data_IF_172460843554
#
_entry.id   IF_172460843554
#
_cell.length_a   1.000
_cell.length_b   1.000
_cell.length_c   1.000
_cell.angle_alpha   90.00
_cell.angle_beta   90.00
_cell.angle_gamma   90.00
#
_symmetry.space_group_name_H-M   'P 1'
#
loop_
_entity.id
_entity.type
_entity.pdbx_description
1 polymer ?
#
# COMPACT_ATOMS: atom_id res chain seq x y z
N UNK A 1 0.48 -9.69 1.56
CA UNK A 1 1.95 -10.56 2.33
C UNK A 1 1.42 -12.12 3.54
N UNK A 2 1.74 -12.50 3.08
CA UNK A 2 1.64 -14.00 4.16
C UNK A 2 2.59 -13.63 5.60
N UNK A 3 3.27 -12.03 5.75
CA UNK A 3 4.25 -12.22 6.58
C UNK A 3 4.07 -10.96 8.19
N UNK A 4 4.07 -11.23 9.63
CA UNK A 4 4.34 -10.49 10.13
C UNK A 4 3.93 -11.61 11.72
N UNK A 5 4.11 -10.74 12.80
CA UNK A 5 3.63 -10.83 13.98
C UNK A 5 2.73 -10.02 14.49
N UNK A 6 1.61 -10.02 15.59
CA UNK A 6 0.71 -9.02 15.89
C UNK A 6 1.12 -8.04 16.75
N UNK A 7 1.00 -8.29 17.69
CA UNK A 7 2.01 -7.55 19.08
C UNK A 7 3.73 -7.19 18.67
N UNK A 8 4.77 -8.37 18.16
CA UNK A 8 5.75 -8.18 18.08
C UNK A 8 6.65 -7.49 19.40
N UNK A 9 6.02 -7.12 20.22
CA UNK A 9 6.38 -6.62 21.39
C UNK A 9 5.14 -6.39 22.05
N UNK A 10 5.89 -6.53 23.50
CA UNK A 10 4.86 -6.19 24.81
C UNK A 10 4.22 -4.77 24.56
N UNK A 11 2.54 -5.09 24.95
CA UNK A 11 1.45 -4.24 25.04
C UNK A 11 1.10 -3.81 26.48
N UNK A 12 0.79 -2.41 27.26
CA UNK A 12 0.46 -2.64 28.81
C UNK A 12 -0.52 -2.05 27.77
N UNK A 13 -1.91 -2.69 28.77
CA UNK A 13 -3.12 -2.62 28.23
C UNK A 13 -3.82 -2.69 29.94
N UNK A 14 -4.71 -1.65 30.14
CA UNK A 14 -5.36 -1.70 31.23
C UNK A 14 -4.90 -1.87 32.80
N UNK A 15 -3.74 -2.17 32.92
CA UNK A 15 -2.52 -1.81 33.81
C UNK A 15 -2.11 -3.41 33.48
N UNK A 16 -2.59 -4.32 32.63
CA UNK A 16 -1.59 -5.81 32.76
C UNK A 16 -0.77 -5.49 31.07
N UNK A 17 -0.41 -6.06 31.26
CA UNK A 17 0.91 -6.82 30.23
C UNK A 17 0.40 -7.83 29.22
N UNK A 18 0.53 -7.77 28.08
CA UNK A 18 0.03 -8.36 27.29
C UNK A 18 1.18 -8.37 26.59
N UNK A 19 2.31 -10.26 26.31
CA UNK A 19 3.20 -10.55 25.84
C UNK A 19 3.58 -10.31 24.58
N UNK A 20 4.50 -10.07 24.08
CA UNK A 20 4.94 -10.19 23.05
C UNK A 20 4.56 -11.85 22.02
N UNK A 21 3.52 -11.68 21.04
CA UNK A 21 3.43 -13.09 20.30
C UNK A 21 4.12 -13.14 19.04
N UNK A 22 5.22 -14.07 18.87
CA UNK A 22 5.87 -14.41 17.89
C UNK A 22 5.07 -15.23 16.92
N UNK A 23 3.85 -15.25 16.74
CA UNK A 23 2.71 -15.54 16.11
C UNK A 23 1.77 -14.04 15.13
N UNK A 24 1.16 -14.57 14.59
CA UNK A 24 0.07 -14.21 13.88
C UNK A 24 -1.39 -14.81 15.20
N UNK A 25 -2.35 -13.69 15.53
CA UNK A 25 -3.14 -13.94 16.24
C UNK A 25 -4.83 -13.38 15.04
N UNK A 26 -6.03 -14.23 15.06
CA UNK A 26 -6.81 -13.42 14.19
C UNK A 26 -7.85 -13.08 15.63
N UNK A 27 -7.88 -13.25 16.56
CA UNK A 27 -9.10 -12.61 18.03
C UNK A 27 -8.58 -11.47 18.73
N UNK A 28 -7.14 -11.49 18.80
CA UNK A 28 -6.74 -10.34 19.01
C UNK A 28 -7.04 -8.86 18.33
N UNK A 29 -6.76 -8.57 17.05
CA UNK A 29 -7.40 -7.87 16.39
C UNK A 29 -8.97 -7.47 16.83
N UNK A 30 -9.39 -8.78 16.60
CA UNK A 30 -10.87 -7.90 16.55
C UNK A 30 -11.48 -8.17 18.39
N UNK A 31 -10.85 -8.72 19.03
CA UNK A 31 -10.95 -7.92 20.42
C UNK A 31 -10.53 -6.50 21.08
N UNK A 32 -9.06 -5.89 20.36
CA UNK A 32 -9.05 -4.76 20.23
C UNK A 32 -10.01 -3.58 19.81
N UNK A 33 -10.47 -3.66 18.61
CA UNK A 33 -11.02 -3.07 17.91
C UNK A 33 -12.79 -3.22 19.02
N UNK A 34 -13.20 -4.29 19.56
CA UNK A 34 -14.23 -4.64 19.95
C UNK A 34 -14.14 -3.76 21.72
N UNK A 35 -13.26 -3.62 22.21
CA UNK A 35 -12.66 -2.99 23.80
C UNK A 35 -12.61 -1.73 23.11
N UNK A 36 -12.00 -1.61 22.15
CA UNK A 36 -12.06 -0.16 21.96
C UNK A 36 -13.56 0.80 21.69
N UNK A 37 -14.64 0.00 20.77
CA UNK A 37 -16.08 0.17 20.73
C UNK A 37 -16.65 0.58 21.74
N UNK A 38 -16.65 -0.56 22.93
CA UNK A 38 -16.86 -0.92 23.81
C UNK A 38 -16.62 0.20 25.13
N UNK A 39 -15.58 1.02 25.16
CA UNK A 39 -14.39 1.88 26.13
C UNK A 39 -15.00 3.35 25.40
N UNK A 40 -14.94 3.56 24.18
CA UNK A 40 -15.62 4.56 23.95
C UNK A 40 -17.29 4.74 23.59
N UNK A 41 -17.80 3.66 23.84
CA UNK A 41 -19.27 3.83 23.40
C UNK A 41 -19.44 4.03 22.03
N UNK A 42 -19.10 3.93 21.01
CA UNK A 42 -19.34 4.14 19.65
C UNK A 42 -18.99 3.45 18.59
N UNK A 43 -20.06 3.09 17.62
CA UNK A 43 -20.03 2.29 16.76
C UNK A 43 -18.43 1.98 15.71
N UNK A 44 -18.71 0.61 15.58
CA UNK A 44 -17.22 0.71 14.04
C UNK A 44 -17.15 1.65 13.12
N UNK A 45 -17.97 2.19 12.67
CA UNK A 45 -18.46 3.27 11.67
C UNK A 45 -17.97 4.88 12.01
N UNK A 46 -18.78 4.96 13.24
CA UNK A 46 -18.20 6.42 13.79
C UNK A 46 -16.35 6.30 14.48
N UNK A 47 -16.00 5.12 14.83
CA UNK A 47 -14.53 5.21 15.21
C UNK A 47 -13.90 5.30 14.19
N UNK A 48 -14.33 4.87 13.08
CA UNK A 48 -13.48 5.28 11.54
C UNK A 48 -13.00 7.18 11.86
N UNK A 49 -13.98 7.74 12.25
CA UNK A 49 -13.98 9.60 12.13
C UNK A 49 -12.56 9.85 12.94
N UNK A 50 -12.56 8.63 14.19
CA UNK A 50 -11.23 9.46 15.07
C UNK A 50 -9.94 9.53 14.53
N UNK A 51 -9.61 8.22 13.89
CA UNK A 51 -8.47 8.67 12.82
C UNK A 51 -7.96 9.20 11.46
N UNK A 52 -8.87 10.05 11.20
CA UNK A 52 -8.85 11.02 10.05
C UNK A 52 -8.26 10.43 9.21
N UNK A 53 -8.35 8.98 8.96
CA UNK A 53 -7.41 8.21 7.85
C UNK A 53 -7.73 8.90 6.50
N UNK A 54 -6.55 8.98 5.40
CA UNK A 54 -6.95 9.59 4.47
C UNK A 54 -7.78 8.18 3.20
N UNK A 55 -8.12 8.67 2.67
CA UNK A 55 -8.83 7.73 1.57
C UNK A 55 -7.83 7.08 0.63
N UNK A 56 -8.47 5.55 0.44
CA UNK A 56 -7.59 4.37 0.15
C UNK A 56 -8.32 4.41 -1.27
N UNK A 57 -7.38 4.18 -2.55
CA UNK A 57 -8.37 3.50 -3.45
C UNK A 57 -7.30 2.24 -4.20
N UNK A 58 -7.51 1.59 -4.95
CA UNK A 58 -6.71 0.30 -5.28
C UNK A 58 -7.30 -0.49 -6.44
N UNK A 59 -6.23 -0.24 -7.74
CA UNK A 59 -6.69 -1.34 -8.88
C UNK A 59 -5.82 -2.35 -9.17
N UNK A 60 -5.80 -3.31 -10.08
CA UNK A 60 -4.87 -3.96 -10.57
C UNK A 60 -4.87 -4.14 -12.10
N UNK A 61 -3.77 -4.29 -12.69
CA UNK A 61 -4.02 -4.85 -14.35
C UNK A 61 -4.22 -5.62 -13.99
N UNK A 62 -4.67 -6.95 -14.32
CA UNK A 62 -4.87 -8.43 -14.96
C UNK A 62 -4.25 -8.90 -16.19
N UNK A 63 -4.02 -10.09 -16.56
CA UNK A 63 -3.10 -10.46 -17.35
C UNK A 63 -1.31 -9.52 -17.83
N UNK A 64 -0.95 -9.51 -16.67
CA UNK A 64 0.24 -8.47 -16.26
C UNK A 64 1.27 -9.75 -16.69
N UNK A 65 2.43 -10.05 -17.28
CA UNK A 65 3.08 -11.23 -17.06
C UNK A 65 4.16 -10.62 -15.79
N UNK A 66 4.24 -11.99 -14.93
CA UNK A 66 5.10 -11.52 -13.96
C UNK A 66 6.77 -10.82 -14.46
N UNK A 67 7.34 -11.80 -15.49
CA UNK A 67 8.23 -11.09 -15.49
C UNK A 67 8.69 -9.30 -16.34
N UNK A 68 7.44 -9.31 -16.84
CA UNK A 68 7.28 -7.55 -17.16
C UNK A 68 6.98 -6.70 -16.08
N UNK A 69 6.33 -7.41 -14.83
CA UNK A 69 6.39 -6.83 -13.46
C UNK A 69 7.16 -6.58 -12.74
N UNK A 70 8.15 -7.54 -12.97
CA UNK A 70 9.93 -8.02 -12.38
C UNK A 70 10.72 -6.94 -12.68
N UNK A 71 10.86 -6.41 -14.27
CA UNK A 71 11.37 -5.69 -15.24
C UNK A 71 11.00 -4.53 -14.76
N UNK A 72 9.70 -4.24 -14.88
CA UNK A 72 9.32 -2.74 -14.20
C UNK A 72 9.77 -2.27 -12.68
N UNK A 73 9.37 -3.04 -11.52
CA UNK A 73 10.15 -3.25 -10.12
C UNK A 73 11.19 -2.55 -10.40
N UNK A 74 12.41 -3.66 -11.18
CA UNK A 74 13.65 -3.49 -11.11
C UNK A 74 14.31 -1.80 -11.59
N UNK A 75 13.20 -1.55 -12.54
CA UNK A 75 13.92 0.12 -13.48
C UNK A 75 13.17 1.00 -12.23
N UNK A 76 12.03 1.02 -11.36
CA UNK A 76 11.44 1.60 -10.55
C UNK A 76 12.71 1.41 -9.31
N UNK A 77 13.46 0.57 -8.87
CA UNK A 77 14.44 0.79 -7.73
C UNK A 77 15.26 1.81 -7.78
N UNK A 78 15.20 2.41 -9.48
CA UNK A 78 16.57 3.64 -9.49
C UNK A 78 15.71 4.62 -8.94
N UNK A 79 16.12 5.94 -8.12
CA UNK A 79 15.66 6.73 -7.69
C UNK A 79 14.74 7.92 -8.67
N UNK A 80 15.81 7.88 -9.56
CA UNK A 80 16.11 9.31 -10.86
C UNK A 80 14.14 8.50 -11.56
N UNK A 81 14.69 7.48 -11.87
CA UNK A 81 13.48 6.48 -13.28
C UNK A 81 12.18 6.75 -12.23
N UNK A 82 11.84 6.44 -10.75
CA UNK A 82 11.15 6.17 -10.00
C UNK A 82 10.36 7.79 -10.28
N UNK A 83 11.09 9.14 -9.57
CA UNK A 83 10.79 10.22 -9.76
C UNK A 83 10.52 10.78 -11.41
N UNK A 84 11.02 10.40 -12.11
CA UNK A 84 9.92 10.71 -13.19
C UNK A 84 8.72 9.86 -13.92
N UNK A 85 8.99 8.57 -13.43
CA UNK A 85 7.68 7.78 -13.15
C UNK A 85 6.42 8.30 -12.68
N UNK A 86 6.53 8.99 -11.06
CA UNK A 86 5.73 10.03 -10.26
C UNK A 86 5.54 11.03 -10.45
N UNK A 87 6.24 11.85 -11.63
CA UNK A 87 6.38 13.36 -11.65
C UNK A 87 4.85 14.14 -11.81
N UNK A 88 3.98 13.23 -12.43
CA UNK A 88 2.73 13.94 -12.44
C UNK A 88 1.87 14.11 -11.43
N UNK A 89 2.09 13.49 -10.06
CA UNK A 89 2.02 13.35 -8.68
C UNK A 89 2.44 14.32 -8.02
N UNK A 90 3.97 15.29 -8.56
CA UNK A 90 4.95 15.32 -7.40
C UNK A 90 6.00 15.21 -7.38
N UNK A 91 6.57 15.22 -6.29
CA UNK A 91 8.10 14.72 -5.85
C UNK A 91 8.27 14.01 -4.94
N UNK A 92 9.06 12.85 -5.00
CA UNK A 92 8.92 12.10 -3.92
C UNK A 92 9.87 11.99 -2.88
N UNK A 93 9.52 11.99 -1.85
CA UNK A 93 10.06 12.23 -0.18
C UNK A 93 10.58 11.05 -0.28
N UNK A 94 10.19 10.28 -0.06
CA UNK A 94 10.27 9.02 0.53
C UNK A 94 10.10 7.48 0.15
N UNK A 95 10.03 6.18 0.32
CA UNK A 95 10.54 5.50 -0.34
C UNK A 95 10.54 3.77 0.60
N UNK A 96 9.88 3.46 0.58
CA UNK A 96 9.74 2.08 1.41
C UNK A 96 9.19 0.31 0.29
N UNK A 97 10.28 -0.20 0.42
CA UNK A 97 10.24 -1.26 -0.19
C UNK A 97 9.90 -2.91 0.05
N UNK A 98 9.35 -2.75 1.95
CA UNK A 98 9.49 -4.06 2.33
C UNK A 98 8.14 -4.42 1.73
N UNK A 99 7.34 -4.26 1.03
CA UNK A 99 6.01 -5.46 0.61
C UNK A 99 5.79 -4.71 -1.09
N UNK A 100 6.52 -4.93 -1.46
CA UNK A 100 6.42 -3.61 -2.80
C UNK A 100 7.09 -2.20 -2.81
N UNK A 101 7.40 -1.27 -3.90
CA UNK A 101 7.59 0.03 -3.93
C UNK A 101 6.14 0.95 -2.94
N UNK A 102 6.55 0.90 -2.35
CA UNK A 102 5.55 2.13 -1.43
C UNK A 102 6.21 3.72 -1.36
N UNK A 103 6.16 4.63 -2.64
CA UNK A 103 6.58 6.00 -2.62
C UNK A 103 5.77 7.32 -1.79
N UNK A 104 6.51 7.97 -0.73
CA UNK A 104 5.27 9.19 -0.47
C UNK A 104 5.28 10.11 -1.10
N UNK A 105 4.76 10.92 -1.48
CA UNK A 105 5.02 12.46 -2.23
C UNK A 105 4.78 13.24 -1.07
N UNK A 106 5.94 14.26 -1.71
CA UNK A 106 6.10 15.58 -0.80
C UNK A 106 4.63 16.40 -0.44
N UNK A 107 3.27 16.16 -0.94
CA UNK A 107 2.09 16.33 -0.77
C UNK A 107 1.64 15.66 0.08
N UNK A 108 1.95 14.78 0.43
CA UNK A 108 1.27 13.55 1.54
C UNK A 108 1.08 12.41 0.93
N UNK A 109 0.80 12.56 -0.52
CA UNK A 109 -0.15 11.12 -1.18
C UNK A 109 0.58 9.95 -0.67
N UNK A 110 0.48 8.87 -1.22
CA UNK A 110 0.71 7.38 -1.02
C UNK A 110 0.65 7.10 -2.67
N UNK A 111 1.46 6.66 -3.39
CA UNK A 111 1.74 5.21 -4.22
C UNK A 111 2.01 4.38 -3.92
N UNK A 112 1.41 3.24 -4.05
CA UNK A 112 2.05 1.75 -3.66
C UNK A 112 1.65 0.73 -4.99
N UNK A 113 2.90 0.54 -5.90
CA UNK A 113 3.35 -0.25 -6.72
C UNK A 113 3.67 -2.00 -6.30
N UNK A 114 3.08 -2.91 -6.39
CA UNK A 114 3.28 -4.21 -6.31
C UNK A 114 2.81 -5.47 -6.63
N UNK A 115 3.59 -5.82 -7.57
CA UNK A 115 3.65 -7.33 -8.60
C UNK A 115 2.93 -8.48 -7.33
N UNK A 116 2.13 -8.99 -7.99
CA UNK A 116 1.31 -10.11 -7.45
C UNK A 116 2.54 -11.53 -7.35
N UNK A 117 2.39 -12.05 -5.95
CA UNK A 117 3.54 -13.14 -6.35
C UNK A 117 2.89 -14.54 -6.63
N UNK A 118 1.65 -14.33 -6.63
CA UNK A 118 0.74 -15.71 -7.17
C UNK A 118 0.07 -15.82 -7.89
N UNK A 119 0.22 -14.74 -8.93
CA UNK A 119 -1.07 -14.64 -10.41
C UNK A 119 -0.21 -13.49 -11.33
N UNK A 120 -0.11 -13.84 -12.54
CA UNK A 120 0.11 -12.76 -13.58
C UNK A 120 -0.75 -11.19 -13.23
N UNK A 121 -0.68 -10.42 -12.44
CA UNK A 121 -1.16 -9.19 -11.92
C UNK A 121 -0.40 -8.29 -11.45
N UNK A 122 -0.73 -6.82 -11.69
CA UNK A 122 -0.06 -5.96 -10.83
C UNK A 122 -0.66 -4.85 -10.50
N UNK A 123 -0.46 -4.57 -9.19
CA UNK A 123 -1.31 -3.83 -8.48
C UNK A 123 -1.07 -2.57 -7.68
N UNK A 124 -2.06 -1.31 -7.86
CA UNK A 124 -1.65 -0.04 -7.33
C UNK A 124 -2.69 0.32 -5.82
N UNK A 125 -2.09 0.91 -5.20
CA UNK A 125 -2.55 1.19 -3.87
C UNK A 125 -2.37 3.00 -4.31
N UNK A 126 -3.37 3.55 -3.76
CA UNK A 126 -3.46 5.50 -3.70
C UNK A 126 -3.75 5.43 -2.40
N UNK A 127 -2.96 6.66 -1.43
CA UNK A 127 -3.93 7.19 -0.73
C UNK A 127 -3.92 8.98 -0.55
N UNK A 128 -5.03 9.67 -0.77
CA UNK A 128 -5.09 10.41 -1.20
C UNK A 128 -6.28 11.42 -0.34
N UNK A 129 -6.02 12.67 -0.53
CA UNK A 129 -7.12 13.77 0.52
C UNK A 129 -8.82 13.14 0.03
N UNK A 130 -9.06 12.58 -1.07
CA UNK A 130 -9.72 12.30 -1.45
C UNK A 130 -10.15 11.19 -2.39
N UNK A 131 -11.58 10.46 -2.54
CA UNK A 131 -11.92 9.69 -3.13
C UNK A 131 -11.37 9.89 -4.98
N UNK A 132 -11.64 10.75 -5.21
CA UNK A 132 -11.58 11.17 -6.57
C UNK A 132 -10.21 11.04 -6.80
N UNK A 133 -9.13 11.99 -5.93
CA UNK A 133 -7.76 12.38 -6.63
C UNK A 133 -6.75 10.46 -5.92
N UNK A 134 -7.64 9.88 -5.55
CA UNK A 134 -6.91 8.42 -4.90
C UNK A 134 -6.95 7.57 -6.40
N UNK A 135 -8.63 7.67 -6.66
CA UNK A 135 -8.48 6.90 -8.13
C UNK A 135 -7.93 7.55 -9.01
N UNK A 136 -8.10 8.59 -9.38
CA UNK A 136 -6.99 9.19 -10.27
C UNK A 136 -5.35 8.66 -10.42
N UNK A 137 -5.07 8.76 -9.09
CA UNK A 137 -3.24 8.28 -9.13
C UNK A 137 -3.41 6.86 -9.21
N UNK A 138 -4.57 5.94 -8.91
CA UNK A 138 -4.12 4.82 -9.32
C UNK A 138 -4.65 4.50 -10.90
N UNK A 139 -5.20 4.97 -11.74
CA UNK A 139 -5.66 5.10 -12.83
C UNK A 139 -4.35 5.71 -13.81
N UNK A 140 -4.15 6.65 -13.66
CA UNK A 140 -3.04 7.24 -13.97
C UNK A 140 -1.55 6.11 -14.25
N UNK A 141 -1.44 6.02 -12.54
CA UNK A 141 -0.05 4.76 -12.39
C UNK A 141 -0.66 3.81 -13.10
N UNK A 142 -1.32 2.52 -13.28
CA UNK A 142 -1.31 1.89 -14.02
C UNK A 142 -1.37 1.77 -15.63
N UNK A 143 -1.67 2.98 -16.29
CA UNK A 143 -1.79 3.38 -17.17
C UNK A 143 -0.34 3.21 -17.58
N UNK A 144 0.92 4.28 -16.40
CA UNK A 144 1.45 4.29 -16.99
C UNK A 144 3.07 2.94 -16.57
N UNK A 145 2.39 1.91 -15.97
CA UNK A 145 2.40 0.68 -15.96
C UNK A 145 2.72 0.01 -17.76
N UNK A 146 1.18 0.13 -17.89
CA UNK A 146 0.87 -0.74 -19.50
C UNK A 146 2.31 0.28 -20.76
N UNK A 147 1.83 1.23 -20.60
CA UNK A 147 2.71 1.81 -21.22
C UNK A 147 4.28 1.80 -21.28
N UNK A 148 4.94 1.35 -19.83
CA UNK A 148 5.84 1.15 -20.03
C UNK A 148 6.29 -0.33 -20.50
N UNK A 149 5.28 -1.39 -20.15
CA UNK A 149 5.80 -2.27 -20.35
C UNK A 149 5.43 -2.91 -22.03
N UNK A 150 4.82 -1.93 -22.43
CA UNK A 150 4.72 -1.65 -23.87
C UNK A 150 6.54 -1.08 -24.90
N UNK A 151 6.92 -0.19 -24.73
CA UNK A 151 7.95 0.31 -24.59
C UNK A 151 8.89 -0.73 -24.61
N UNK A 152 8.98 -1.36 -23.32
CA UNK A 152 9.94 -2.48 -23.20
C UNK A 152 9.85 -3.83 -24.03
N UNK A 153 8.59 -4.09 -25.00
CA UNK A 153 8.50 -5.20 -26.31
C UNK A 153 8.69 -4.69 -27.65
N UNK A 154 8.91 -2.88 -27.59
CA UNK A 154 9.52 -2.21 -28.53
C UNK A 154 10.67 -2.23 -28.52
N UNK A 155 11.26 -2.30 -28.06
CA UNK A 155 12.92 -2.24 -27.75
C UNK A 155 13.89 -3.65 -27.68
N UNK A 156 13.06 -4.90 -27.51
CA UNK A 156 13.19 -5.78 -27.59
C UNK A 156 13.00 -6.66 -28.81
N UNK A 157 12.87 -6.13 -29.72
CA UNK A 157 12.33 -6.59 -31.20
C UNK A 157 13.56 -5.73 -31.81
#
# INVERSE_FOLDING_TARGET
>A
ANGGVLLGSDCLVNGGILSALPTRDSFLPILAVLGTMASAGKTLSSLRETWNLPVCASERLENFPVETSRSLMRKLGDRDTLQRFLAPFGMVADIDETDGLRARMTSGEIIHLRPSGNAPEFRCYAEAASHHRATEIVAMTLQRARDAALADKVEAV
#
